data_IF_297624886466
#
_entry.id   IF_297624886466
#
_cell.length_a   1.000
_cell.length_b   1.000
_cell.length_c   1.000
_cell.angle_alpha   90.00
_cell.angle_beta   90.00
_cell.angle_gamma   90.00
#
_symmetry.space_group_name_H-M   'P 1'
#
loop_
_entity.id
_entity.type
_entity.pdbx_description
1 polymer ?
#
# COMPACT_ATOMS: atom_id res chain seq x y z
N UNK A 1 5.80 30.58 3.13
CA UNK A 1 5.07 30.47 1.42
C UNK A 1 5.40 28.82 1.52
N UNK A 2 4.27 28.04 1.31
CA UNK A 2 3.93 26.90 1.24
C UNK A 2 4.55 26.65 -0.55
N UNK A 3 5.68 26.23 -0.31
CA UNK A 3 5.93 25.47 -1.98
C UNK A 3 4.50 24.29 -2.12
N UNK A 4 4.05 24.96 -3.45
CA UNK A 4 3.02 24.49 -4.04
C UNK A 4 3.97 23.00 -4.52
N UNK A 5 3.89 21.94 -4.81
CA UNK A 5 4.48 20.40 -5.12
C UNK A 5 3.63 20.88 -6.25
N UNK A 6 3.69 20.75 -7.73
CA UNK A 6 2.86 20.43 -8.87
C UNK A 6 2.33 18.83 -8.38
N UNK A 7 1.46 18.36 -8.21
CA UNK A 7 0.78 16.89 -7.93
C UNK A 7 0.22 16.74 -9.40
N UNK A 8 0.75 15.66 -9.70
CA UNK A 8 0.44 14.73 -10.90
C UNK A 8 0.32 13.47 -10.46
N UNK A 9 -0.94 13.21 -11.27
CA UNK A 9 -1.61 11.84 -10.53
C UNK A 9 -0.46 10.78 -11.31
N UNK A 10 -1.28 9.64 -10.43
CA UNK A 10 -0.58 8.08 -11.46
C UNK A 10 -0.53 8.44 -12.82
N UNK A 11 0.78 8.36 -13.39
CA UNK A 11 0.52 7.98 -14.85
C UNK A 11 0.54 6.36 -15.16
N UNK A 12 -0.22 6.21 -15.77
CA UNK A 12 -0.43 4.31 -16.21
C UNK A 12 0.37 4.07 -17.66
N UNK A 13 0.97 4.76 -17.96
CA UNK A 13 1.60 4.29 -19.42
C UNK A 13 3.08 4.45 -18.68
N UNK A 14 3.14 5.53 -17.93
CA UNK A 14 5.01 5.36 -16.84
C UNK A 14 4.96 3.87 -15.91
N UNK A 15 3.81 3.86 -15.74
CA UNK A 15 3.92 2.34 -14.56
C UNK A 15 3.85 1.16 -15.21
N UNK A 16 3.16 1.26 -16.73
CA UNK A 16 3.34 -0.03 -17.38
C UNK A 16 4.87 -0.37 -17.79
N UNK A 17 5.20 0.62 -18.70
CA UNK A 17 6.84 0.80 -19.02
C UNK A 17 7.75 0.30 -17.73
N UNK A 18 7.60 1.24 -17.03
CA UNK A 18 8.76 0.65 -15.48
C UNK A 18 8.79 -0.65 -15.20
N UNK A 19 7.45 -1.46 -15.02
CA UNK A 19 7.29 -2.67 -14.90
C UNK A 19 7.28 -3.60 -15.47
N UNK A 20 7.38 -3.34 -16.95
CA UNK A 20 8.17 -3.93 -17.96
C UNK A 20 9.51 -3.71 -18.25
N UNK A 21 10.01 -3.28 -17.46
CA UNK A 21 11.58 -2.75 -17.64
C UNK A 21 11.97 -3.34 -16.15
N UNK A 22 11.37 -3.61 -15.28
CA UNK A 22 11.64 -4.27 -14.11
C UNK A 22 11.05 -6.31 -14.11
N UNK A 23 11.16 -6.24 -15.36
CA UNK A 23 10.80 -7.88 -15.55
C UNK A 23 9.67 -8.53 -14.65
N UNK A 24 8.87 -7.72 -14.36
CA UNK A 24 7.47 -7.60 -13.66
C UNK A 24 6.87 -8.71 -13.46
N UNK A 25 6.92 -9.77 -13.05
CA UNK A 25 6.23 -11.34 -13.17
C UNK A 25 4.63 -11.31 -12.73
N UNK A 26 3.80 -10.57 -11.84
CA UNK A 26 3.01 -10.33 -11.18
C UNK A 26 1.78 -9.92 -12.20
N UNK A 27 0.49 -10.36 -11.71
CA UNK A 27 -0.45 -9.47 -12.86
C UNK A 27 -0.11 -7.78 -13.19
N UNK A 28 -0.64 -7.31 -13.88
CA UNK A 28 -0.46 -5.85 -14.06
C UNK A 28 -1.24 -5.35 -13.24
N UNK A 29 -0.93 -4.07 -12.42
CA UNK A 29 -1.56 -3.17 -11.40
C UNK A 29 -3.14 -2.72 -11.75
N UNK A 30 -4.19 -3.15 -11.83
CA UNK A 30 -5.25 -2.50 -11.38
C UNK A 30 -5.05 -0.76 -11.27
N UNK A 31 -5.59 0.63 -11.70
CA UNK A 31 -5.59 1.82 -11.68
C UNK A 31 -6.62 2.35 -11.61
N UNK A 32 -6.95 2.44 -10.61
CA UNK A 32 -8.13 2.85 -10.60
C UNK A 32 -8.17 4.98 -9.95
N UNK A 33 -8.93 6.27 -10.43
CA UNK A 33 -8.75 7.32 -10.24
C UNK A 33 -9.01 7.19 -8.52
N UNK A 34 -10.37 7.13 -8.25
CA UNK A 34 -10.62 6.88 -6.79
C UNK A 34 -11.44 5.54 -6.68
N UNK A 35 -11.41 5.12 -4.91
CA UNK A 35 -12.28 3.81 -4.73
C UNK A 35 -12.64 4.17 -3.10
N UNK A 36 -13.51 3.50 -2.46
CA UNK A 36 -13.56 3.48 -1.27
C UNK A 36 -12.43 3.06 -0.30
N UNK A 37 -11.74 2.21 -0.72
CA UNK A 37 -10.71 1.46 -0.24
C UNK A 37 -9.86 0.08 -0.97
N UNK A 38 -8.59 0.24 -1.50
CA UNK A 38 -7.94 -0.69 -2.34
C UNK A 38 -7.83 -2.17 -1.21
N UNK A 39 -8.07 -2.31 -0.04
CA UNK A 39 -7.97 -3.41 0.54
C UNK A 39 -9.63 -4.06 0.10
N UNK A 40 -10.39 -2.82 0.19
CA UNK A 40 -12.14 -3.66 -0.41
C UNK A 40 -11.99 -4.30 -1.67
N UNK A 41 -11.39 -3.35 -2.43
CA UNK A 41 -11.45 -4.10 -4.02
C UNK A 41 -10.88 -5.11 -3.84
N UNK A 42 -9.12 -5.34 -3.77
CA UNK A 42 -8.59 -6.59 -3.51
C UNK A 42 -9.25 -7.50 -2.95
N UNK A 43 -10.23 -7.46 -1.76
CA UNK A 43 -11.21 -8.04 -0.94
C UNK A 43 -12.28 -8.85 -1.82
N UNK A 44 -12.78 -8.57 -2.36
CA UNK A 44 -13.81 -8.57 -3.46
C UNK A 44 -13.68 -9.17 -4.94
N UNK A 45 -12.08 -9.26 -5.43
CA UNK A 45 -11.54 -9.55 -6.37
C UNK A 45 -10.92 -10.99 -5.97
N UNK A 46 -10.30 -11.18 -4.68
CA UNK A 46 -10.14 -12.65 -4.08
C UNK A 46 -11.12 -13.42 -3.63
N UNK A 47 -12.48 -13.02 -3.54
CA UNK A 47 -13.59 -13.70 -3.40
C UNK A 47 -14.41 -14.40 -4.41
N UNK A 48 -13.50 -13.71 -5.47
CA UNK A 48 -14.26 -13.50 -7.00
C UNK A 48 -12.84 -14.95 -7.55
N UNK A 49 -11.93 -15.11 -6.75
CA UNK A 49 -10.45 -15.99 -7.43
C UNK A 49 -9.52 -15.48 -7.89
N UNK A 50 -9.00 -13.90 -7.93
CA UNK A 50 -8.14 -13.47 -8.63
C UNK A 50 -7.13 -14.30 -8.52
N UNK A 51 -5.89 -14.14 -8.75
CA UNK A 51 -4.85 -14.39 -8.98
C UNK A 51 -3.98 -14.17 -7.56
N UNK A 52 -2.56 -15.25 -7.39
CA UNK A 52 -1.70 -13.83 -6.58
C UNK A 52 -1.42 -13.08 -7.01
N UNK A 53 -1.02 -11.79 -5.94
CA UNK A 53 0.22 -11.02 -6.54
C UNK A 53 -0.84 -9.94 -7.38
N UNK A 54 -2.16 -10.31 -7.51
CA UNK A 54 -3.49 -9.45 -8.07
C UNK A 54 -3.30 -7.97 -7.17
N UNK A 55 -3.13 -6.56 -7.70
CA UNK A 55 -2.78 -5.35 -6.88
C UNK A 55 -3.69 -4.56 -7.18
N UNK A 56 -4.16 -3.65 -7.06
CA UNK A 56 -4.99 -2.49 -6.72
C UNK A 56 -4.52 -1.49 -6.23
N UNK A 57 -4.48 -0.47 -7.19
CA UNK A 57 -3.63 1.12 -6.88
C UNK A 57 -4.45 2.44 -7.20
N UNK A 58 -4.72 3.17 -6.28
CA UNK A 58 -5.47 4.30 -6.67
C UNK A 58 -5.18 5.45 -6.70
N UNK A 59 -5.48 6.69 -7.07
CA UNK A 59 -5.09 8.39 -6.80
C UNK A 59 -5.65 8.71 -5.39
N UNK A 60 -7.14 8.22 -4.94
CA UNK A 60 -7.92 8.86 -3.87
C UNK A 60 -8.63 7.52 -3.13
N UNK A 61 -8.77 7.30 -2.14
CA UNK A 61 -9.06 6.75 -1.45
C UNK A 61 -10.81 7.34 -0.31
N UNK A 62 -11.63 7.47 -0.43
CA UNK A 62 -12.65 8.05 -0.28
C UNK A 62 -13.32 7.90 1.06
N UNK A 63 -12.73 6.21 1.68
CA UNK A 63 -13.38 5.74 3.08
C UNK A 63 -11.76 5.02 3.48
N UNK A 64 -10.34 5.62 3.25
CA UNK A 64 -9.38 4.45 3.49
C UNK A 64 -9.31 4.48 4.77
N UNK A 65 -8.56 3.26 5.43
CA UNK A 65 -8.32 2.02 6.47
C UNK A 65 -7.27 1.79 6.76
N UNK A 66 -7.13 2.42 8.27
CA UNK A 66 -5.81 1.58 8.91
C UNK A 66 -6.52 0.65 10.12
N UNK A 67 -5.03 0.54 10.97
CA UNK A 67 -5.24 -0.97 11.74
C UNK A 67 -6.49 0.02 12.72
N UNK A 68 -6.99 -1.01 13.74
CA UNK A 68 -8.16 -1.01 14.23
C UNK A 68 -9.26 0.41 14.39
N UNK A 69 -9.57 -0.10 13.04
CA UNK A 69 -10.70 0.96 12.22
C UNK A 69 -10.51 2.33 12.24
N UNK A 70 -9.42 2.98 12.40
CA UNK A 70 -8.84 4.05 12.46
C UNK A 70 -9.05 4.11 10.84
N UNK A 71 -9.49 5.78 10.33
CA UNK A 71 -9.49 6.30 8.81
C UNK A 71 -8.15 6.52 8.69
N UNK A 72 -8.01 6.32 7.22
CA UNK A 72 -6.90 6.34 6.50
C UNK A 72 -6.54 7.24 5.54
N UNK A 73 -6.32 8.74 5.52
CA UNK A 73 -6.42 9.81 4.92
C UNK A 73 -6.28 9.63 3.51
N UNK A 74 -6.60 9.21 2.31
CA UNK A 74 -5.81 9.18 1.16
C UNK A 74 -6.06 10.07 -0.04
N UNK A 75 -6.31 11.66 0.55
CA UNK A 75 -6.74 12.51 -1.03
C UNK A 75 -5.90 12.68 -2.29
N UNK A 76 -6.34 12.85 -3.42
CA UNK A 76 -6.01 12.57 -5.31
C UNK A 76 -4.61 13.14 -5.06
N UNK A 77 -3.66 12.20 -6.04
CA UNK A 77 -2.63 12.92 -5.99
C UNK A 77 -1.10 13.29 -5.16
N UNK A 78 -1.80 13.07 -3.72
CA UNK A 78 -1.09 13.06 -2.26
C UNK A 78 -0.29 11.56 -2.33
N UNK A 79 0.01 10.81 -2.49
CA UNK A 79 0.76 9.37 -1.97
C UNK A 79 0.63 8.53 -3.23
N UNK A 80 0.88 7.41 -2.57
CA UNK A 80 0.69 6.11 -3.20
C UNK A 80 -0.07 5.09 -2.02
N UNK A 81 -1.04 4.54 -2.77
CA UNK A 81 -2.50 4.18 -1.86
C UNK A 81 -2.67 2.38 -3.14
N UNK A 82 -1.80 1.25 -2.72
CA UNK A 82 -2.18 -0.11 -3.45
C UNK A 82 -2.50 -1.10 -2.26
N UNK A 83 -2.77 -2.07 -2.39
CA UNK A 83 -3.04 -3.44 -1.78
C UNK A 83 -3.28 -4.38 -3.23
N UNK A 84 -2.24 -5.60 -2.37
CA UNK A 84 -2.03 -6.76 -2.84
C UNK A 84 -2.59 -7.89 -2.10
N UNK A 85 -2.80 -8.87 -3.46
CA UNK A 85 -3.85 -10.05 -2.97
C UNK A 85 -2.37 -11.09 -2.67
N UNK A 86 -2.26 -11.65 -1.62
CA UNK A 86 -1.30 -12.71 -1.04
C UNK A 86 -2.54 -13.72 -0.88
N UNK A 87 -1.47 -15.37 -1.22
CA UNK A 87 -2.04 -16.67 -0.81
C UNK A 87 -0.95 -17.42 -0.32
N UNK A 88 -0.95 -17.06 1.25
CA UNK A 88 0.04 -18.16 1.83
C UNK A 88 0.26 -19.42 1.81
N UNK A 89 -0.42 -20.05 0.93
CA UNK A 89 -0.40 -21.46 0.67
C UNK A 89 -0.52 -22.75 1.70
N UNK A 90 0.33 -22.89 2.35
CA UNK A 90 0.53 -24.09 3.34
C UNK A 90 0.98 -23.45 4.51
N UNK A 91 1.39 -21.78 4.73
CA UNK A 91 2.07 -21.49 5.96
C UNK A 91 0.42 -21.12 6.87
N UNK A 92 0.39 -21.69 8.40
CA UNK A 92 -0.43 -21.69 9.12
C UNK A 92 -1.21 -20.26 9.18
N UNK A 93 -1.90 -19.71 9.50
CA UNK A 93 -2.96 -18.88 9.51
C UNK A 93 -1.97 -17.86 11.10
N UNK A 94 -1.57 -18.56 11.75
CA UNK A 94 -0.84 -17.95 13.48
C UNK A 94 0.20 -17.68 12.88
N UNK A 95 0.62 -17.69 11.67
CA UNK A 95 1.51 -17.23 11.20
C UNK A 95 2.09 -15.82 10.85
N UNK A 96 0.87 -15.42 9.97
CA UNK A 96 0.25 -14.43 8.76
C UNK A 96 0.35 -12.87 9.47
N UNK A 97 0.69 -12.86 10.70
CA UNK A 97 0.52 -11.96 11.56
C UNK A 97 2.32 -11.27 11.13
N UNK A 98 3.26 -11.87 10.47
CA UNK A 98 4.03 -11.59 9.59
C UNK A 98 4.50 -10.44 8.59
N UNK A 99 3.15 -11.27 7.94
CA UNK A 99 3.24 -10.61 6.57
C UNK A 99 2.78 -8.50 6.35
N UNK A 100 2.46 -8.22 7.75
CA UNK A 100 2.71 -6.81 7.31
C UNK A 100 4.18 -6.25 7.59
N UNK A 101 4.86 -7.23 8.64
CA UNK A 101 6.47 -6.88 8.91
C UNK A 101 6.82 -6.96 8.04
N UNK A 102 6.96 -8.09 6.71
CA UNK A 102 7.42 -8.18 5.50
C UNK A 102 7.03 -6.91 4.46
N UNK A 103 6.19 -6.99 4.30
CA UNK A 103 5.57 -5.81 3.75
C UNK A 103 6.05 -4.27 4.32
N UNK A 104 6.30 -4.35 5.54
CA UNK A 104 7.25 -2.85 5.95
C UNK A 104 8.55 -2.61 5.78
N UNK A 105 9.42 -3.91 5.25
CA UNK A 105 10.59 -3.72 5.00
C UNK A 105 10.61 -4.14 3.65
N UNK A 106 10.06 -4.56 3.35
CA UNK A 106 9.95 -4.66 1.21
C UNK A 106 9.43 -2.99 0.83
N UNK A 107 8.44 -2.38 1.46
CA UNK A 107 8.52 -0.76 1.43
C UNK A 107 9.82 -0.14 1.89
N UNK A 108 10.21 -0.17 2.79
CA UNK A 108 11.44 0.39 3.25
C UNK A 108 12.43 0.48 2.11
N UNK A 109 13.07 -0.84 1.77
CA UNK A 109 13.99 -1.17 1.22
C UNK A 109 13.75 -0.30 -0.52
N UNK A 110 12.64 -0.81 -0.99
CA UNK A 110 12.02 0.11 -2.28
C UNK A 110 12.07 1.49 -2.07
N UNK A 111 11.62 2.50 -1.16
CA UNK A 111 12.21 3.59 -1.09
C UNK A 111 13.31 4.18 -0.96
N UNK A 112 14.10 2.90 -0.36
CA UNK A 112 15.35 3.63 0.67
C UNK A 112 16.52 3.38 -1.14
N UNK A 113 16.17 2.67 -2.19
CA UNK A 113 16.57 2.50 -3.91
C UNK A 113 16.39 4.25 -4.57
N UNK A 114 16.18 5.08 -3.99
CA UNK A 114 15.34 6.16 -4.45
C UNK A 114 16.83 7.32 -4.07
N UNK A 115 17.21 6.98 -2.93
CA UNK A 115 18.66 7.30 -2.75
C UNK A 115 18.42 8.86 -1.57
N UNK A 116 17.27 8.85 -1.11
CA UNK A 116 16.52 10.57 -0.71
C UNK A 116 16.65 10.88 0.69
N UNK A 117 16.14 9.68 1.21
CA UNK A 117 15.56 9.77 2.63
C UNK A 117 15.87 8.64 3.81
N UNK A 118 16.28 8.73 4.36
CA UNK A 118 16.39 7.22 5.48
C UNK A 118 14.77 6.87 5.85
N UNK A 119 14.31 5.48 5.24
CA UNK A 119 13.88 4.94 6.32
C UNK A 119 13.49 4.25 7.16
N UNK A 120 12.54 4.45 8.53
CA UNK A 120 13.19 3.93 9.66
C UNK A 120 11.53 2.75 9.35
N UNK A 121 11.25 1.87 10.79
CA UNK A 121 10.21 0.68 10.73
C UNK A 121 10.22 1.44 12.28
N UNK A 122 8.35 1.29 12.38
CA UNK A 122 8.42 1.58 13.76
C UNK A 122 6.83 0.75 13.63
N UNK A 123 7.32 -0.80 14.68
CA UNK A 123 6.62 -2.03 14.76
C UNK A 123 5.18 -1.52 14.83
N UNK A 124 4.00 -2.31 14.60
CA UNK A 124 4.31 -3.92 13.66
C UNK A 124 4.21 -2.95 12.41
N UNK A 125 3.54 -1.64 11.85
CA UNK A 125 3.12 -1.16 10.27
C UNK A 125 3.40 0.11 9.90
N UNK A 126 3.92 1.09 10.89
CA UNK A 126 4.74 2.05 10.18
C UNK A 126 6.03 2.25 9.68
N UNK A 127 6.04 2.93 8.54
CA UNK A 127 7.03 3.32 8.18
C UNK A 127 7.62 5.18 8.42
N UNK A 128 8.59 5.01 9.10
CA UNK A 128 9.03 6.65 10.02
C UNK A 128 10.16 7.33 8.81
N UNK A 129 10.15 8.48 8.92
CA UNK A 129 11.38 9.46 8.72
C UNK A 129 11.49 10.17 9.52
N UNK A 130 12.79 10.74 9.50
CA UNK A 130 12.89 11.97 10.20
C UNK A 130 12.64 12.92 9.02
N UNK A 131 11.98 14.21 9.72
CA UNK A 131 11.14 15.37 9.28
C UNK A 131 12.48 16.41 9.09
N UNK A 132 13.34 16.36 9.29
CA UNK A 132 14.63 17.10 10.07
C UNK A 132 13.33 18.05 10.79
N UNK A 133 14.65 19.78 10.70
CA UNK A 133 14.64 20.53 11.24
C UNK A 133 13.39 20.75 12.72
N UNK A 134 14.08 19.85 13.46
CA UNK A 134 13.55 19.39 14.93
C UNK A 134 12.44 19.10 14.80
N UNK A 135 11.48 18.86 13.93
CA UNK A 135 10.27 17.93 13.43
C UNK A 135 10.14 16.73 14.33
N UNK A 136 11.59 15.68 14.21
CA UNK A 136 11.95 14.91 14.96
C UNK A 136 11.02 13.83 13.64
N UNK A 137 10.68 12.43 14.11
CA UNK A 137 10.43 11.31 13.29
C UNK A 137 8.03 11.40 13.13
N UNK A 138 8.37 11.27 11.95
CA UNK A 138 6.78 11.41 11.55
C UNK A 138 6.47 9.85 10.33
N UNK A 139 5.55 10.20 10.50
CA UNK A 139 4.64 8.58 9.73
C UNK A 139 4.93 8.98 8.55
N UNK A 140 5.39 8.50 6.92
CA UNK A 140 5.89 7.91 6.09
C UNK A 140 4.67 7.54 5.58
N UNK A 141 4.31 6.53 6.06
CA UNK A 141 3.51 5.30 5.68
C UNK A 141 2.40 4.40 6.51
N UNK A 142 1.90 3.67 5.84
CA UNK A 142 1.24 2.48 6.95
C UNK A 142 1.30 1.56 6.04
N UNK A 143 1.43 0.47 6.56
CA UNK A 143 0.71 -1.18 6.31
C UNK A 143 -0.91 -1.68 6.85
N UNK A 144 -1.97 -2.10 6.40
CA UNK A 144 -2.61 -3.45 6.42
C UNK A 144 -2.95 -4.56 6.13
N UNK A 145 -2.79 -5.67 6.99
CA UNK A 145 -3.29 -6.65 6.57
C UNK A 145 -4.40 -6.94 7.26
N UNK A 146 -5.39 -7.69 6.22
CA UNK A 146 -6.64 -8.21 6.68
C UNK A 146 -6.74 -9.20 5.98
N UNK A 147 -6.89 -10.48 6.89
CA UNK A 147 -7.22 -11.76 6.37
C UNK A 147 -8.68 -11.86 5.55
N UNK A 148 -8.32 -12.46 4.15
CA UNK A 148 -9.37 -12.62 3.22
C UNK A 148 -10.43 -13.64 2.68
N UNK A 149 -11.23 -14.10 2.20
CA UNK A 149 -11.56 -15.36 2.36
C UNK A 149 -11.72 -16.33 3.02
N UNK A 150 -12.37 -17.93 2.85
CA UNK A 150 -11.65 -19.22 3.66
C UNK A 150 -11.63 -20.29 2.72
N UNK A 151 -11.19 -21.21 3.28
CA UNK A 151 -10.87 -22.37 2.56
C UNK A 151 -12.24 -22.99 1.79
N UNK A 152 -13.23 -22.67 2.21
CA UNK A 152 -14.27 -23.00 1.07
C UNK A 152 -14.85 -22.19 0.15
N UNK A 153 -14.35 -20.78 0.10
CA UNK A 153 -14.83 -19.82 -0.76
C UNK A 153 -14.05 -20.14 -2.29
N UNK A 154 -14.40 -19.72 -3.38
CA UNK A 154 -13.83 -20.54 -4.94
C UNK A 154 -12.59 -19.38 -4.80
N UNK A 155 -12.58 -18.72 -3.81
CA UNK A 155 -10.95 -17.88 -4.23
C UNK A 155 -9.81 -18.37 -3.14
N UNK A 156 -10.54 -19.14 -1.81
CA UNK A 156 -9.28 -19.88 -1.06
C UNK A 156 -9.12 -18.98 -0.11
N UNK A 157 -8.41 -19.66 0.97
CA UNK A 157 -7.53 -18.32 1.72
C UNK A 157 -6.72 -17.80 1.02
N UNK A 158 -7.06 -16.15 1.51
CA UNK A 158 -5.84 -14.84 1.59
C UNK A 158 -5.34 -14.07 2.52
N UNK A 159 -4.72 -13.13 2.12
CA UNK A 159 -4.23 -11.95 2.99
C UNK A 159 -4.47 -10.51 2.33
N UNK A 160 -5.20 -9.68 2.43
CA UNK A 160 -4.68 -8.35 1.61
C UNK A 160 -4.12 -7.36 2.57
N UNK A 161 -2.97 -7.20 1.72
CA UNK A 161 -1.85 -6.38 2.17
C UNK A 161 -1.89 -4.69 1.48
N UNK A 162 -2.27 -3.89 2.18
CA UNK A 162 -2.65 -2.73 1.85
C UNK A 162 -1.23 -2.14 2.41
N UNK A 163 -0.87 -0.84 1.93
CA UNK A 163 0.44 -0.32 1.86
C UNK A 163 0.31 1.07 1.27
N UNK A 164 0.19 2.55 2.33
CA UNK A 164 -0.22 3.46 2.00
C UNK A 164 1.10 4.44 2.35
N UNK A 165 1.32 5.14 1.16
CA UNK A 165 2.44 5.93 1.45
C UNK A 165 2.30 7.45 1.36
N UNK A 166 2.90 8.61 1.55
CA UNK A 166 2.44 9.75 1.84
C UNK A 166 3.72 10.29 1.04
N UNK A 167 3.16 10.72 -0.29
CA UNK A 167 4.38 11.70 -1.03
C UNK A 167 4.29 12.79 -1.16
N UNK A 168 3.32 13.71 -1.10
CA UNK A 168 2.91 14.89 -1.25
C UNK A 168 2.17 15.44 -0.25
N UNK A 169 1.49 14.59 0.28
CA UNK A 169 0.49 14.75 1.77
C UNK A 169 0.55 16.03 2.11
N UNK A 170 0.31 16.94 2.55
CA UNK A 170 0.28 18.20 3.43
C UNK A 170 -0.40 18.24 4.82
N UNK A 171 0.21 18.94 5.64
CA UNK A 171 -0.30 18.88 7.14
C UNK A 171 -1.67 19.11 7.60
N UNK A 172 -1.88 19.95 6.36
CA UNK A 172 -3.22 20.84 5.91
C UNK A 172 -4.87 19.72 6.05
N UNK A 173 -4.05 18.59 5.43
CA UNK A 173 -5.15 17.51 4.75
C UNK A 173 -5.11 16.45 5.43
N UNK A 174 -4.69 16.39 7.07
CA UNK A 174 -4.60 15.39 7.92
C UNK A 174 -5.84 15.41 8.78
#
# INVERSE_FOLDING_TARGET
>A
MTMSIDRAGLDRGRVASLLADAEWTLPMPIALEATTSTNAEVATLALAGAAEGTCVVADEQTAGRGRQGRDWVSPPSAGLWMSFLVRPGSVPRARWGWLPLLAGLAARDAIGTLGRIPVGLKWPNDLMVDAGAGLGMRKLGGILAEASGSKDAAGGDAVVLGIGINAALAAHEL
#
